data_IF_198723873636
#
_entry.id   IF_198723873636
#
_cell.length_a   1.000
_cell.length_b   1.000
_cell.length_c   1.000
_cell.angle_alpha   90.00
_cell.angle_beta   90.00
_cell.angle_gamma   90.00
#
_symmetry.space_group_name_H-M   'P 1'
#
loop_
_entity.id
_entity.type
_entity.pdbx_description
1 polymer ?
#
# COMPACT_ATOMS: atom_id res chain seq x y z
N UNK A 1 -13.19 -5.02 47.43
CA UNK A 1 -14.44 -4.78 46.30
C UNK A 1 -13.22 -5.69 44.96
N UNK A 2 -13.76 -6.61 44.83
CA UNK A 2 -13.55 -7.43 43.13
C UNK A 2 -14.08 -7.37 42.14
N UNK A 3 -13.48 -6.06 41.15
CA UNK A 3 -14.35 -5.84 39.93
C UNK A 3 -13.97 -6.66 39.08
N UNK A 4 -15.05 -7.51 38.94
CA UNK A 4 -15.88 -8.77 37.93
C UNK A 4 -15.09 -8.37 36.61
N UNK A 5 -14.25 -9.21 36.11
CA UNK A 5 -14.07 -8.99 34.36
C UNK A 5 -15.57 -9.64 33.90
N UNK A 6 -16.12 -8.29 33.39
CA UNK A 6 -17.10 -8.16 32.06
C UNK A 6 -16.61 -9.23 31.07
N UNK A 7 -17.27 -10.64 31.07
CA UNK A 7 -16.80 -11.13 30.08
C UNK A 7 -17.05 -10.54 28.55
N UNK A 8 -16.68 -9.86 27.56
CA UNK A 8 -17.38 -9.79 26.42
C UNK A 8 -17.63 -10.55 25.35
N UNK A 9 -18.63 -10.66 25.10
CA UNK A 9 -19.30 -12.07 24.22
C UNK A 9 -18.73 -11.89 22.76
N UNK A 10 -17.93 -12.75 22.35
CA UNK A 10 -17.56 -12.37 21.05
C UNK A 10 -18.67 -11.79 20.02
N UNK A 11 -18.18 -10.65 18.97
CA UNK A 11 -18.94 -9.54 18.33
C UNK A 11 -19.46 -10.57 17.37
N UNK A 12 -20.38 -11.18 16.87
CA UNK A 12 -21.15 -11.82 16.22
C UNK A 12 -21.17 -10.71 14.56
N UNK A 13 -20.23 -10.90 13.59
CA UNK A 13 -20.22 -10.33 12.15
C UNK A 13 -21.07 -10.78 11.37
N UNK A 14 -22.28 -10.33 10.67
CA UNK A 14 -22.70 -10.92 9.45
C UNK A 14 -22.06 -11.17 8.27
N UNK A 15 -22.74 -12.56 7.60
CA UNK A 15 -22.22 -12.94 6.80
C UNK A 15 -21.91 -11.56 5.58
N UNK A 16 -22.37 -10.94 5.34
CA UNK A 16 -22.57 -10.10 4.26
C UNK A 16 -21.44 -8.89 4.30
N UNK A 17 -21.06 -8.91 5.58
CA UNK A 17 -19.62 -7.89 5.97
C UNK A 17 -18.58 -8.90 6.31
N UNK A 18 -18.64 -10.27 6.04
CA UNK A 18 -17.30 -10.70 5.93
C UNK A 18 -17.60 -11.08 4.61
N UNK A 19 -18.30 -10.88 3.85
CA UNK A 19 -17.98 -11.15 2.47
C UNK A 19 -17.06 -9.55 1.62
N UNK A 20 -18.02 -8.52 2.15
CA UNK A 20 -17.48 -6.96 1.77
C UNK A 20 -15.93 -6.84 2.24
N UNK A 21 -15.64 -7.67 3.36
CA UNK A 21 -14.61 -7.51 3.95
C UNK A 21 -13.45 -8.23 3.18
N UNK A 22 -13.95 -9.49 3.10
CA UNK A 22 -12.92 -9.94 1.99
C UNK A 22 -12.77 -9.83 0.78
N UNK A 23 -13.88 -9.25 -0.03
CA UNK A 23 -13.28 -8.61 -1.44
C UNK A 23 -12.33 -7.34 -1.14
N UNK A 24 -12.58 -6.64 -0.06
CA UNK A 24 -11.35 -5.49 0.04
C UNK A 24 -10.18 -5.53 0.54
N UNK A 25 -10.15 -7.10 1.34
CA UNK A 25 -8.84 -7.55 1.46
C UNK A 25 -7.84 -8.71 0.03
N UNK A 26 -8.71 -9.03 -0.49
CA UNK A 26 -8.57 -9.43 -2.01
C UNK A 26 -8.04 -8.87 -2.90
N UNK A 27 -8.69 -7.54 -2.81
CA UNK A 27 -8.34 -6.25 -3.39
C UNK A 27 -6.19 -5.80 -3.45
N UNK A 28 -6.48 -5.08 -2.04
CA UNK A 28 -5.08 -4.93 -1.41
C UNK A 28 -4.04 -6.29 -1.41
N UNK A 29 -4.09 -7.55 -1.55
CA UNK A 29 -3.43 -8.74 -1.31
C UNK A 29 -3.24 -8.91 -2.98
N UNK A 30 -4.14 -8.52 -4.19
CA UNK A 30 -3.64 -8.15 -5.38
C UNK A 30 -2.85 -7.29 -5.88
N UNK A 31 -2.70 -6.28 -5.37
CA UNK A 31 -1.81 -4.77 -5.73
C UNK A 31 -0.58 -5.63 -4.81
N UNK A 32 -0.55 -5.84 -4.10
CA UNK A 32 0.75 -5.74 -3.21
C UNK A 32 1.54 -7.58 -3.85
N UNK A 33 0.92 -8.36 -4.23
CA UNK A 33 1.53 -9.41 -4.63
C UNK A 33 1.78 -8.87 -6.27
N UNK A 34 1.37 -8.50 -7.27
CA UNK A 34 1.21 -7.88 -8.59
C UNK A 34 3.25 -7.07 -8.39
N UNK A 35 2.30 -5.82 -7.52
CA UNK A 35 4.38 -5.23 -7.13
C UNK A 35 4.73 -5.76 -6.90
N UNK A 36 4.95 -6.54 -6.00
CA UNK A 36 6.18 -7.50 -5.38
C UNK A 36 6.32 -8.46 -6.29
N UNK A 37 6.50 -9.04 -7.33
CA UNK A 37 6.30 -9.98 -7.97
C UNK A 37 6.65 -9.47 -9.12
N UNK A 38 5.74 -8.80 -9.91
CA UNK A 38 6.07 -8.12 -11.42
C UNK A 38 6.76 -6.60 -11.64
N UNK A 39 6.54 -5.90 -10.51
CA UNK A 39 7.52 -4.30 -10.45
C UNK A 39 9.21 -4.61 -11.10
N UNK A 40 9.83 -5.72 -10.27
CA UNK A 40 11.09 -5.85 -10.73
C UNK A 40 11.19 -6.25 -12.45
N UNK A 41 10.19 -7.08 -12.30
CA UNK A 41 10.31 -8.15 -13.69
C UNK A 41 10.37 -7.07 -15.03
N UNK A 42 9.51 -5.86 -15.00
CA UNK A 42 8.96 -5.23 -15.77
C UNK A 42 10.31 -4.39 -16.21
N UNK A 43 10.18 -3.38 -14.59
CA UNK A 43 11.63 -2.48 -14.85
C UNK A 43 12.70 -2.96 -15.01
N UNK A 44 13.42 -4.44 -14.92
CA UNK A 44 14.67 -5.06 -15.35
C UNK A 44 14.38 -5.56 -16.89
N UNK A 45 13.32 -6.77 -16.78
CA UNK A 45 13.15 -7.55 -18.31
C UNK A 45 12.65 -6.81 -19.58
N UNK A 46 11.99 -5.88 -19.19
CA UNK A 46 11.10 -5.21 -20.24
C UNK A 46 12.41 -3.78 -20.23
N UNK A 47 12.35 -2.96 -19.72
CA UNK A 47 12.85 -1.72 -19.54
C UNK A 47 14.51 -1.64 -19.55
N UNK A 48 15.08 -2.93 -19.05
CA UNK A 48 16.43 -3.09 -19.16
C UNK A 48 17.06 -2.16 -17.98
N UNK A 49 16.28 -1.69 -17.04
CA UNK A 49 16.76 -1.24 -15.67
C UNK A 49 17.60 -2.25 -14.92
N UNK A 50 19.16 -2.04 -15.08
CA UNK A 50 19.54 -2.75 -13.98
C UNK A 50 19.43 -3.27 -12.65
N UNK A 51 19.82 -4.25 -12.45
CA UNK A 51 19.69 -4.82 -10.66
C UNK A 51 19.85 -3.69 -9.73
N UNK A 52 21.27 -3.47 -9.97
CA UNK A 52 22.12 -2.45 -9.28
C UNK A 52 20.40 -1.12 -8.49
N UNK A 53 20.49 -0.49 -9.54
CA UNK A 53 19.22 0.38 -9.25
C UNK A 53 18.03 0.17 -8.54
N UNK A 54 17.39 -1.00 -9.41
CA UNK A 54 16.23 -1.61 -8.75
C UNK A 54 16.42 -1.94 -7.04
N UNK A 55 17.34 -2.63 -6.49
CA UNK A 55 17.67 -2.61 -5.02
C UNK A 55 18.39 -1.53 -4.77
N UNK A 56 18.61 -0.37 -5.23
CA UNK A 56 18.95 0.82 -4.32
C UNK A 56 17.15 1.17 -4.36
N UNK A 57 16.19 1.67 -5.32
CA UNK A 57 15.28 1.76 -5.52
C UNK A 57 14.41 1.45 -4.09
N UNK A 58 14.30 -0.14 -4.22
CA UNK A 58 14.05 -0.80 -3.47
C UNK A 58 14.39 -1.02 -1.36
N UNK A 59 15.44 -0.66 -1.24
CA UNK A 59 15.81 -0.01 -0.34
C UNK A 59 15.58 1.36 0.29
N UNK A 60 15.41 2.32 -0.50
CA UNK A 60 14.60 3.31 0.12
C UNK A 60 13.97 3.48 -0.07
N UNK A 61 12.52 2.90 -1.04
CA UNK A 61 11.41 2.39 -0.43
C UNK A 61 11.39 1.95 0.64
N UNK A 62 11.92 0.31 1.36
CA UNK A 62 11.87 -0.09 2.51
C UNK A 62 12.22 1.04 3.84
N UNK A 63 13.08 2.05 3.49
CA UNK A 63 13.38 3.45 4.72
C UNK A 63 12.25 4.28 4.58
N UNK A 64 11.47 4.71 3.71
CA UNK A 64 10.38 5.34 3.55
C UNK A 64 8.97 4.58 4.51
N UNK A 65 8.94 3.50 3.93
CA UNK A 65 7.70 2.84 4.36
C UNK A 65 7.95 2.72 6.17
N UNK A 66 9.49 2.32 6.59
CA UNK A 66 9.88 1.97 7.88
C UNK A 66 9.17 3.51 9.13
N UNK A 67 9.15 4.70 8.25
CA UNK A 67 8.68 5.75 8.89
C UNK A 67 7.33 6.17 8.52
N UNK A 68 6.63 6.02 7.54
CA UNK A 68 5.44 5.75 6.91
C UNK A 68 3.92 5.24 7.88
N UNK A 69 4.51 3.94 8.07
CA UNK A 69 4.31 2.88 8.75
C UNK A 69 3.58 3.42 10.10
N UNK A 70 4.64 3.40 10.82
CA UNK A 70 4.23 4.34 12.59
C UNK A 70 3.32 5.77 12.17
N UNK A 71 3.91 6.59 11.50
CA UNK A 71 3.28 8.24 11.11
C UNK A 71 1.72 8.12 11.12
N UNK A 72 1.59 6.75 10.15
CA UNK A 72 -0.28 6.71 9.23
C UNK A 72 -0.93 6.21 10.42
N UNK A 73 0.19 5.33 10.85
CA UNK A 73 -0.34 4.49 12.38
C UNK A 73 -1.19 5.56 13.19
N UNK A 74 -0.38 6.51 13.93
CA UNK A 74 -0.52 7.89 14.88
C UNK A 74 -1.53 8.60 14.08
N UNK A 75 -1.40 8.77 12.97
CA UNK A 75 -2.60 9.50 12.76
C UNK A 75 -3.86 9.17 12.07
N UNK A 76 -4.20 8.07 12.04
CA UNK A 76 -5.42 7.00 11.69
C UNK A 76 -6.08 7.30 13.22
N UNK A 77 -4.99 6.83 14.01
CA UNK A 77 -5.50 6.42 15.26
C UNK A 77 -6.11 7.84 16.39
N UNK A 78 -4.78 8.76 15.95
CA UNK A 78 -6.34 10.02 16.38
C UNK A 78 -6.82 10.41 16.26
N UNK A 79 -7.40 10.34 14.84
CA UNK A 79 -8.80 11.07 14.14
C UNK A 79 -10.13 10.27 14.43
N UNK A 80 -10.95 11.31 14.92
CA UNK A 80 -12.02 11.13 15.75
C UNK A 80 -12.80 11.81 14.33
N UNK A 81 -13.63 10.46 13.87
CA UNK A 81 -14.74 10.85 12.72
C UNK A 81 -16.15 9.74 13.27
N UNK A 82 -17.09 11.00 12.60
CA UNK A 82 -18.60 10.15 12.71
C UNK A 82 -18.62 8.89 11.97
N UNK A 83 -17.67 8.60 10.99
CA UNK A 83 -18.33 7.27 10.04
C UNK A 83 -16.96 6.69 10.62
N UNK A 84 -16.68 6.52 11.50
CA UNK A 84 -14.92 5.64 12.29
C UNK A 84 -14.27 6.06 11.98
N UNK A 85 -12.67 5.39 12.39
CA UNK A 85 -11.55 6.23 12.73
C UNK A 85 -10.73 5.89 11.45
N UNK A 86 -11.22 4.74 10.52
CA UNK A 86 -10.07 4.42 9.17
C UNK A 86 -11.02 4.14 8.08
N UNK A 87 -11.92 4.87 7.82
CA UNK A 87 -13.31 5.08 6.81
C UNK A 87 -12.70 6.35 5.99
N UNK A 88 -12.55 7.15 6.58
CA UNK A 88 -12.20 8.71 5.79
C UNK A 88 -11.22 8.36 4.84
N UNK A 89 -10.19 8.14 5.62
CA UNK A 89 -9.10 7.56 4.85
C UNK A 89 -8.71 6.52 3.73
N UNK A 90 -9.76 5.11 4.00
CA UNK A 90 -9.50 4.58 3.03
C UNK A 90 -10.13 4.77 1.40
N UNK A 91 -11.20 5.56 1.87
CA UNK A 91 -12.16 6.59 0.92
C UNK A 91 -11.52 7.31 -0.37
N UNK A 92 -10.35 8.39 0.53
CA UNK A 92 -10.03 9.03 -0.48
C UNK A 92 -8.45 8.72 -0.95
N UNK A 93 -7.82 7.71 0.15
CA UNK A 93 -6.77 7.10 -0.60
C UNK A 93 -7.20 6.02 -1.56
N UNK A 94 -8.07 5.35 -1.57
CA UNK A 94 -8.27 4.44 -2.92
C UNK A 94 -8.00 5.10 -3.84
N UNK A 95 -8.72 5.86 -4.89
CA UNK A 95 -8.49 6.41 -5.75
C UNK A 95 -7.15 7.27 -6.05
N UNK A 96 -6.33 7.48 -5.16
CA UNK A 96 -5.19 8.19 -5.18
C UNK A 96 -3.82 6.81 -5.27
N UNK A 97 -4.63 5.66 -4.26
CA UNK A 97 -3.30 4.28 -4.80
C UNK A 97 -3.70 3.71 -5.93
N UNK A 98 -5.11 4.35 -6.52
CA UNK A 98 -5.54 3.51 -8.32
C UNK A 98 -4.45 4.21 -9.25
N UNK A 99 -4.71 5.54 -9.20
CA UNK A 99 -3.70 6.32 -10.01
C UNK A 99 -2.38 5.66 -9.79
N UNK A 100 -1.23 6.23 -8.59
CA UNK A 100 -0.08 5.94 -8.67
C UNK A 100 0.06 4.24 -8.77
N UNK A 101 -0.81 3.45 -8.63
CA UNK A 101 -0.47 1.92 -8.98
C UNK A 101 -0.46 1.74 -10.67
N UNK A 102 -1.19 2.75 -11.52
CA UNK A 102 -1.22 2.67 -13.16
C UNK A 102 -0.43 3.58 -13.35
N UNK A 103 0.41 4.64 -12.68
CA UNK A 103 1.25 5.53 -12.94
C UNK A 103 2.98 4.62 -12.78
N UNK A 104 3.38 3.72 -12.30
CA UNK A 104 3.95 3.17 -12.34
C UNK A 104 4.62 2.02 -13.53
N UNK A 105 3.59 1.83 -14.45
CA UNK A 105 3.66 0.86 -15.37
C UNK A 105 3.92 1.69 -16.87
N UNK A 106 3.54 3.13 -16.18
CA UNK A 106 3.68 3.94 -17.60
C UNK A 106 4.99 4.57 -17.27
N UNK A 107 6.18 3.87 -17.42
CA UNK A 107 7.51 4.47 -17.42
C UNK A 107 8.37 4.98 -18.74
N UNK A 108 8.26 5.43 -19.24
CA UNK A 108 8.78 6.09 -20.75
C UNK A 108 9.40 5.02 -21.41
N UNK A 109 9.13 4.26 -22.25
CA UNK A 109 10.12 3.12 -23.03
C UNK A 109 11.07 3.61 -23.81
N UNK A 110 12.34 2.61 -23.46
CA UNK A 110 13.74 3.17 -24.11
C UNK A 110 14.14 4.31 -23.06
N UNK A 111 14.20 5.04 -22.19
CA UNK A 111 14.15 6.05 -21.19
C UNK A 111 15.55 5.38 -21.05
N UNK A 112 16.77 6.48 -20.35
CA UNK A 112 18.10 5.92 -19.84
C UNK A 112 17.85 5.14 -18.77
N UNK A 113 18.96 4.49 -17.88
CA UNK A 113 18.95 4.39 -16.62
C UNK A 113 18.51 5.34 -15.77
N UNK A 114 18.65 6.48 -15.61
CA UNK A 114 18.65 7.60 -14.27
C UNK A 114 17.20 7.58 -14.42
N UNK A 115 16.46 7.70 -15.68
CA UNK A 115 15.30 8.37 -15.67
C UNK A 115 14.56 7.28 -14.95
N UNK A 116 14.64 5.94 -15.60
CA UNK A 116 13.89 5.08 -15.65
C UNK A 116 14.10 4.51 -13.44
N UNK A 117 15.07 4.76 -13.31
CA UNK A 117 15.13 4.86 -11.67
C UNK A 117 14.28 5.76 -10.88
N UNK A 118 14.68 7.19 -11.23
CA UNK A 118 13.71 8.34 -10.71
C UNK A 118 12.51 7.81 -10.96
N UNK A 119 12.05 7.59 -11.94
CA UNK A 119 10.45 7.18 -12.15
C UNK A 119 9.70 6.07 -11.29
N UNK A 120 11.16 4.85 -11.49
CA UNK A 120 10.28 3.99 -10.36
C UNK A 120 10.44 4.94 -8.77
N UNK A 121 11.44 4.99 -8.62
CA UNK A 121 11.34 5.80 -6.94
C UNK A 121 9.94 7.01 -6.54
N UNK A 122 10.14 7.54 -7.49
CA UNK A 122 8.65 8.90 -7.53
C UNK A 122 7.67 7.83 -7.40
N UNK A 123 7.72 6.85 -8.44
CA UNK A 123 6.09 6.27 -8.46
C UNK A 123 6.03 5.36 -7.17
N UNK A 124 7.10 4.77 -6.64
CA UNK A 124 6.86 3.94 -5.46
C UNK A 124 6.90 5.01 -4.47
N UNK A 125 7.33 6.04 -4.30
CA UNK A 125 7.58 6.74 -3.06
C UNK A 125 6.13 7.37 -2.88
N UNK A 126 4.74 7.61 -3.89
CA UNK A 126 3.55 8.09 -3.93
C UNK A 126 2.62 7.45 -3.39
#
# INVERSE_FOLDING_TARGET
MSQASASMAPVKLSLGYKVIWGIAALGTSLISGIYGALLPIFYQDYLGLTARWIALASAIYAIWNAINDPLFGYITDSTRSKHGRRIPYMRYTAPFLALTFVLVWFAPPRAGQQMLFFWMLGTMLL
#
